data_IF_298969396745
#
_entry.id   IF_298969396745
#
_cell.length_a   1.000
_cell.length_b   1.000
_cell.length_c   1.000
_cell.angle_alpha   90.00
_cell.angle_beta   90.00
_cell.angle_gamma   90.00
#
_symmetry.space_group_name_H-M   'P 1'
#
loop_
_entity.id
_entity.type
_entity.pdbx_description
1 polymer ?
#
# COMPACT_ATOMS: atom_id res chain seq x y z
N UNK A 1 11.28 32.17 3.58
CA UNK A 1 9.69 31.63 3.78
C UNK A 1 9.58 31.08 5.21
N UNK A 2 8.67 31.24 5.97
CA UNK A 2 8.70 30.23 6.75
C UNK A 2 7.61 28.97 6.23
N UNK A 3 8.11 27.42 6.69
CA UNK A 3 7.55 26.70 6.21
C UNK A 3 6.08 26.39 6.79
N UNK A 4 4.69 26.35 6.10
CA UNK A 4 3.57 25.92 6.24
C UNK A 4 3.33 25.21 7.40
N UNK A 5 2.47 24.91 8.31
CA UNK A 5 1.91 24.07 9.86
C UNK A 5 2.01 22.83 9.18
N UNK A 6 1.55 22.53 7.98
CA UNK A 6 1.31 21.38 7.14
C UNK A 6 2.95 21.05 6.77
N UNK A 7 3.78 21.47 6.21
CA UNK A 7 4.75 21.42 5.79
C UNK A 7 5.55 20.86 7.08
N UNK A 8 5.72 21.55 8.34
CA UNK A 8 6.38 21.51 9.21
C UNK A 8 5.80 20.06 10.02
N UNK A 9 4.39 19.58 9.64
CA UNK A 9 3.89 18.11 10.53
C UNK A 9 4.38 17.24 9.40
N UNK A 10 3.99 17.08 8.15
CA UNK A 10 4.45 16.55 7.34
C UNK A 10 6.15 16.14 6.88
N UNK A 11 6.62 16.99 7.62
CA UNK A 11 8.20 16.58 7.52
C UNK A 11 8.39 15.82 8.52
N UNK A 12 8.12 16.27 9.88
CA UNK A 12 8.07 15.45 11.32
C UNK A 12 7.48 13.66 10.80
N UNK A 13 6.39 13.44 10.02
CA UNK A 13 6.05 12.16 10.07
C UNK A 13 7.05 11.77 9.35
N UNK A 14 7.88 12.60 7.79
CA UNK A 14 8.67 11.89 7.24
C UNK A 14 9.87 11.42 7.68
N UNK A 15 10.60 12.25 8.68
CA UNK A 15 11.37 11.41 10.31
C UNK A 15 11.15 10.40 10.63
N UNK A 16 9.82 9.88 11.16
CA UNK A 16 9.47 9.07 11.73
C UNK A 16 9.15 8.19 10.67
N UNK A 17 8.65 8.35 9.17
CA UNK A 17 8.54 6.86 8.69
C UNK A 17 10.09 6.48 8.46
N UNK A 18 11.39 7.20 8.71
CA UNK A 18 12.68 6.81 8.25
C UNK A 18 13.33 6.19 9.34
N UNK A 19 12.81 6.19 10.59
CA UNK A 19 13.16 5.94 11.67
C UNK A 19 12.68 4.38 12.46
N UNK A 20 14.03 3.47 12.35
CA UNK A 20 13.59 2.01 12.68
C UNK A 20 13.28 1.74 13.83
N UNK A 21 13.57 2.63 14.95
CA UNK A 21 13.18 2.34 16.10
C UNK A 21 11.62 2.60 16.66
N UNK A 22 11.47 3.61 15.73
CA UNK A 22 9.85 3.87 15.70
C UNK A 22 9.03 3.00 14.95
N UNK A 23 9.60 2.57 13.91
CA UNK A 23 8.87 1.59 13.09
C UNK A 23 8.57 0.43 13.66
N UNK A 24 9.67 -0.39 14.94
CA UNK A 24 9.46 -1.25 15.64
C UNK A 24 8.51 -1.21 16.33
N UNK A 25 8.26 0.10 17.21
CA UNK A 25 7.76 0.17 18.27
C UNK A 25 6.15 0.88 17.78
N UNK A 26 6.14 0.94 16.57
CA UNK A 26 4.68 1.34 15.62
C UNK A 26 4.11 -0.18 15.57
N UNK A 27 5.20 -0.47 14.91
CA UNK A 27 4.39 -2.14 14.69
C UNK A 27 3.85 -3.35 15.98
N UNK A 28 5.00 -2.90 17.18
CA UNK A 28 4.54 -3.46 18.59
C UNK A 28 3.41 -3.14 19.00
N UNK A 29 2.62 -1.64 18.49
CA UNK A 29 1.94 -0.88 18.47
C UNK A 29 0.27 -1.21 18.29
N UNK A 30 0.89 -1.83 16.77
CA UNK A 30 -0.48 -2.11 15.77
C UNK A 30 -0.58 -3.15 16.13
N UNK A 31 0.36 -4.68 16.60
CA UNK A 31 0.05 -6.04 16.81
C UNK A 31 -0.48 -6.10 17.99
N UNK A 32 -0.60 -5.38 19.03
CA UNK A 32 -1.18 -5.20 20.77
C UNK A 32 -2.80 -4.64 20.26
N UNK A 33 -2.73 -4.23 19.04
CA UNK A 33 -4.24 -3.25 19.01
C UNK A 33 -4.95 -4.52 18.43
N UNK A 34 -4.16 -5.39 17.60
CA UNK A 34 -5.29 -5.83 16.85
C UNK A 34 -5.73 -7.21 18.03
N UNK A 35 -4.69 -7.63 18.51
CA UNK A 35 -5.24 -9.11 19.61
C UNK A 35 -5.94 -8.56 20.69
N UNK A 36 -5.81 -7.70 21.02
CA UNK A 36 -6.48 -6.73 21.78
C UNK A 36 -8.38 -6.78 21.38
N UNK A 37 -8.31 -5.96 20.29
CA UNK A 37 -9.84 -6.15 19.25
C UNK A 37 -10.34 -7.77 19.33
N UNK A 38 -9.57 -8.04 19.49
CA UNK A 38 -10.10 -9.83 19.17
C UNK A 38 -10.28 -9.97 20.83
N UNK A 39 -9.95 -9.91 21.80
CA UNK A 39 -10.39 -10.06 22.98
C UNK A 39 -9.02 -11.29 23.21
N UNK A 40 -7.95 -11.23 22.87
CA UNK A 40 -7.17 -12.43 23.21
C UNK A 40 -5.88 -11.80 23.95
N UNK A 41 -4.84 -12.59 24.35
CA UNK A 41 -3.49 -12.12 25.09
C UNK A 41 -3.25 -11.46 23.82
N UNK A 42 -2.24 -10.69 24.69
CA UNK A 42 -1.19 -10.02 23.59
C UNK A 42 0.58 -11.08 23.43
N UNK A 43 0.39 -11.56 22.39
CA UNK A 43 1.96 -12.39 22.07
C UNK A 43 2.89 -11.81 22.68
N UNK A 44 4.23 -11.81 22.99
CA UNK A 44 5.48 -11.01 22.66
C UNK A 44 5.57 -10.58 21.43
N UNK A 45 5.68 -9.28 21.51
CA UNK A 45 6.38 -9.12 19.74
C UNK A 45 7.46 -9.78 18.84
N UNK A 46 8.78 -10.22 20.10
CA UNK A 46 9.97 -10.99 19.89
C UNK A 46 10.02 -11.70 20.68
N UNK A 47 10.84 -12.68 20.56
CA UNK A 47 11.39 -13.65 21.52
C UNK A 47 13.20 -13.24 21.07
N UNK A 48 13.78 -13.66 22.25
CA UNK A 48 15.24 -14.22 22.28
C UNK A 48 15.68 -14.81 21.07
N UNK A 49 16.94 -14.28 20.08
CA UNK A 49 17.09 -14.48 18.84
C UNK A 49 16.09 -14.40 17.70
N UNK A 50 15.23 -13.61 17.97
CA UNK A 50 14.33 -13.28 16.34
C UNK A 50 15.32 -12.41 15.28
N UNK A 51 16.34 -11.95 15.82
CA UNK A 51 17.22 -11.07 15.28
C UNK A 51 18.14 -11.70 14.61
N UNK A 52 18.65 -12.96 14.91
CA UNK A 52 19.11 -14.31 14.55
C UNK A 52 18.66 -15.27 13.54
N UNK A 53 17.40 -15.61 13.67
CA UNK A 53 16.89 -16.75 13.06
C UNK A 53 16.19 -16.08 11.80
N UNK A 54 16.65 -16.84 11.13
CA UNK A 54 15.94 -16.67 9.45
C UNK A 54 14.56 -17.32 8.95
N UNK A 55 13.57 -16.47 7.84
CA UNK A 55 12.59 -16.87 7.08
C UNK A 55 13.54 -17.17 5.82
N UNK A 56 13.25 -18.14 5.01
CA UNK A 56 13.31 -18.30 3.62
C UNK A 56 12.27 -18.06 2.68
N UNK A 57 12.61 -17.38 1.49
CA UNK A 57 11.46 -17.09 0.65
C UNK A 57 12.01 -16.63 -0.71
N UNK A 58 11.47 -17.46 -1.77
CA UNK A 58 11.94 -18.06 -3.22
C UNK A 58 11.97 -16.52 -3.96
N UNK A 59 13.38 -16.17 -4.75
CA UNK A 59 13.54 -15.37 -5.62
C UNK A 59 12.31 -14.81 -6.07
N UNK A 60 12.35 -15.31 -6.88
CA UNK A 60 11.20 -14.95 -8.17
C UNK A 60 10.04 -14.88 -7.65
N UNK A 61 9.26 -14.89 -5.95
CA UNK A 61 8.12 -14.52 -5.48
C UNK A 61 8.03 -13.27 -4.80
N UNK A 62 9.48 -13.18 -4.16
CA UNK A 62 10.10 -11.79 -3.69
C UNK A 62 10.15 -10.67 -5.11
N UNK A 63 10.54 -11.14 -6.40
CA UNK A 63 10.32 -10.37 -7.24
C UNK A 63 9.29 -10.03 -8.24
N UNK A 64 7.95 -11.06 -7.77
CA UNK A 64 6.33 -10.75 -8.09
C UNK A 64 5.88 -9.39 -7.53
N UNK A 65 6.07 -10.11 -6.42
CA UNK A 65 5.65 -9.07 -4.96
C UNK A 65 6.08 -7.79 -4.92
N UNK A 66 7.21 -7.41 -5.35
CA UNK A 66 7.91 -6.47 -5.62
C UNK A 66 7.23 -5.54 -7.05
N UNK A 67 7.11 -6.02 -8.13
CA UNK A 67 7.02 -5.82 -9.21
C UNK A 67 5.54 -5.25 -9.38
N UNK A 68 4.72 -6.05 -8.17
CA UNK A 68 2.97 -6.09 -8.61
C UNK A 68 2.23 -4.78 -8.16
N UNK A 69 3.03 -4.60 -6.97
CA UNK A 69 2.54 -3.13 -6.27
C UNK A 69 1.45 -2.41 -7.37
N UNK A 70 2.09 -1.81 -8.58
CA UNK A 70 1.48 -0.83 -8.77
C UNK A 70 -0.30 -1.21 -9.20
N UNK A 71 -0.57 -2.47 -9.53
CA UNK A 71 -1.61 -3.17 -9.79
C UNK A 71 -2.69 -3.20 -8.57
N UNK A 72 -1.98 -3.47 -7.59
CA UNK A 72 -3.14 -3.13 -6.41
C UNK A 72 -3.30 -1.84 -6.32
N UNK A 73 -1.99 -1.05 -6.21
CA UNK A 73 -2.32 0.47 -5.97
C UNK A 73 -3.76 0.97 -7.25
N UNK A 74 -3.29 0.39 -8.38
CA UNK A 74 -4.58 0.74 -9.13
C UNK A 74 -6.23 0.43 -9.15
N UNK A 75 -5.76 -0.84 -8.71
CA UNK A 75 -7.14 -1.37 -8.42
C UNK A 75 -8.05 -0.41 -6.90
N UNK A 76 -7.35 -0.65 -5.71
CA UNK A 76 -7.61 -0.04 -4.78
C UNK A 76 -8.03 1.71 -5.38
N UNK A 77 -7.03 2.72 -5.55
CA UNK A 77 -7.80 3.72 -6.09
C UNK A 77 -9.00 3.61 -6.78
N UNK A 78 -9.14 3.14 -8.25
CA UNK A 78 -10.08 2.63 -9.33
C UNK A 78 -11.71 2.85 -8.21
N UNK A 79 -11.37 1.74 -7.06
CA UNK A 79 -12.47 1.66 -6.06
C UNK A 79 -12.99 2.94 -5.42
N UNK A 80 -12.05 3.29 -4.80
CA UNK A 80 -12.28 4.95 -4.33
C UNK A 80 -12.58 5.72 -5.15
N UNK A 81 -12.48 6.08 -6.53
CA UNK A 81 -12.94 6.84 -7.59
C UNK A 81 -14.30 6.18 -8.19
N UNK A 82 -14.79 5.14 -8.36
CA UNK A 82 -16.25 4.45 -8.47
C UNK A 82 -17.04 4.56 -7.32
N UNK A 83 -16.41 5.00 -5.73
CA UNK A 83 -17.36 5.41 -4.51
C UNK A 83 -17.42 6.77 -4.86
N UNK A 84 -16.23 7.52 -5.41
CA UNK A 84 -16.81 8.95 -4.95
C UNK A 84 -17.69 9.65 -6.37
N UNK A 85 -17.41 9.12 -7.58
CA UNK A 85 -17.42 9.82 -9.03
C UNK A 85 -18.31 8.66 -9.91
N UNK A 86 -18.58 7.31 -9.33
CA UNK A 86 -19.37 6.43 -9.89
C UNK A 86 -18.41 6.08 -11.10
N UNK A 87 -19.46 4.99 -11.65
CA UNK A 87 -19.20 4.31 -12.81
C UNK A 87 -18.55 2.79 -12.67
N UNK A 88 -17.96 2.09 -13.16
CA UNK A 88 -17.26 1.20 -13.62
C UNK A 88 -16.03 1.26 -13.65
N UNK A 89 -15.10 0.03 -12.90
CA UNK A 89 -13.76 -0.17 -13.06
C UNK A 89 -13.04 -0.20 -15.20
N UNK A 90 -13.71 -0.79 -16.00
CA UNK A 90 -13.39 -0.31 -17.04
C UNK A 90 -13.57 0.76 -17.49
N UNK A 91 -14.49 1.72 -17.03
CA UNK A 91 -15.13 3.40 -17.99
C UNK A 91 -13.30 3.90 -17.04
N UNK A 92 -12.87 3.43 -15.69
CA UNK A 92 -11.78 4.51 -15.24
C UNK A 92 -10.62 3.95 -16.15
N UNK A 93 -10.33 2.35 -16.20
CA UNK A 93 -9.80 2.39 -17.19
C UNK A 93 -9.34 2.83 -18.51
N UNK A 94 -10.35 3.11 -19.25
CA UNK A 94 -10.71 3.96 -20.13
C UNK A 94 -9.86 5.20 -19.74
N UNK A 95 -10.58 6.00 -18.98
CA UNK A 95 -9.96 7.16 -18.25
C UNK A 95 -8.37 7.35 -18.29
N UNK A 96 -7.91 6.82 -17.64
CA UNK A 96 -6.83 6.11 -17.24
C UNK A 96 -6.04 6.25 -18.80
N UNK A 97 -6.25 4.89 -19.47
CA UNK A 97 -5.17 4.74 -20.70
C UNK A 97 -5.63 5.79 -21.52
N UNK A 98 -6.83 6.97 -21.58
CA UNK A 98 -7.18 7.67 -22.30
C UNK A 98 -6.62 9.24 -21.95
N UNK A 99 -5.65 9.01 -21.10
CA UNK A 99 -5.13 10.42 -20.66
C UNK A 99 -6.40 11.68 -20.06
N UNK A 100 -7.42 11.09 -19.82
CA UNK A 100 -8.63 11.80 -19.32
C UNK A 100 -9.03 12.16 -18.09
N UNK A 101 -7.98 12.09 -16.99
CA UNK A 101 -7.77 12.16 -15.59
C UNK A 101 -7.82 13.60 -15.33
N UNK A 102 -8.52 14.11 -14.50
CA UNK A 102 -8.07 15.70 -13.88
C UNK A 102 -7.16 15.32 -12.72
N UNK A 103 -6.74 16.57 -12.31
CA UNK A 103 -5.57 16.86 -11.52
C UNK A 103 -5.87 15.74 -10.29
N UNK A 104 -7.22 15.72 -9.88
CA UNK A 104 -7.44 15.35 -8.40
C UNK A 104 -7.58 13.83 -8.33
N UNK A 105 -7.81 13.14 -9.61
CA UNK A 105 -7.64 11.71 -9.98
C UNK A 105 -6.04 11.08 -10.19
N UNK A 106 -5.19 12.28 -10.36
CA UNK A 106 -4.27 12.07 -10.59
C UNK A 106 -3.00 11.77 -9.34
N UNK A 107 -3.95 12.80 -8.67
CA UNK A 107 -3.43 13.03 -7.20
C UNK A 107 -3.51 11.92 -6.43
N UNK A 108 -5.06 11.42 -6.38
CA UNK A 108 -5.24 10.02 -6.08
C UNK A 108 -5.06 8.90 -6.20
N UNK A 109 -4.48 8.46 -7.36
CA UNK A 109 -3.56 6.87 -8.01
C UNK A 109 -2.06 7.40 -7.49
N UNK A 110 -1.69 9.00 -7.54
CA UNK A 110 -0.44 8.50 -6.87
C UNK A 110 -0.14 8.44 -5.61
N UNK A 111 -1.12 8.71 -4.60
CA UNK A 111 -0.95 8.49 -3.64
C UNK A 111 -1.46 6.53 -3.01
N UNK A 112 -2.03 6.35 -3.61
CA UNK A 112 -2.55 4.91 -3.66
C UNK A 112 -1.06 3.87 -3.87
N UNK A 113 -0.73 4.85 -5.29
CA UNK A 113 1.16 4.15 -5.52
C UNK A 113 1.63 3.89 -4.56
N UNK A 114 1.68 5.34 -4.06
CA UNK A 114 3.07 5.33 -2.83
C UNK A 114 2.66 4.56 -1.99
N UNK A 115 1.60 4.22 -1.38
CA UNK A 115 0.86 3.07 -0.19
C UNK A 115 1.55 1.84 -0.38
N UNK A 116 1.39 1.65 -1.37
CA UNK A 116 1.77 0.06 -2.23
C UNK A 116 2.78 0.22 -1.97
N UNK A 117 3.58 0.98 -2.88
CA UNK A 117 5.62 1.18 -2.77
C UNK A 117 5.93 1.34 -1.22
N UNK A 118 5.14 1.96 -0.49
CA UNK A 118 5.79 1.68 1.03
C UNK A 118 5.37 0.74 1.48
N UNK A 119 5.03 0.02 1.49
CA UNK A 119 3.87 -0.97 2.07
C UNK A 119 4.57 -2.27 1.61
N UNK A 120 5.24 -2.23 0.68
CA UNK A 120 6.83 -3.52 -0.17
C UNK A 120 7.85 -3.16 0.82
N UNK A 121 8.35 -1.86 1.19
CA UNK A 121 10.13 -1.79 1.24
C UNK A 121 10.24 -2.70 2.75
N UNK A 122 9.58 -2.82 3.85
CA UNK A 122 9.97 -2.87 5.20
C UNK A 122 10.14 -4.77 4.73
N UNK A 123 9.37 -5.36 3.95
CA UNK A 123 9.48 -6.61 3.69
C UNK A 123 11.11 -6.99 2.71
N UNK A 124 11.48 -6.21 1.49
CA UNK A 124 12.71 -6.13 0.94
C UNK A 124 14.00 -6.08 1.83
N UNK A 125 14.02 -4.94 3.00
CA UNK A 125 14.71 -5.01 3.91
C UNK A 125 14.00 -3.76 4.57
N UNK A 126 14.52 -3.74 6.47
CA UNK A 126 14.29 -2.55 7.18
C UNK A 126 15.39 -1.10 6.63
N UNK A 127 15.99 -1.69 6.15
CA UNK A 127 16.83 -0.17 5.73
C UNK A 127 16.63 -0.01 4.56
N UNK A 128 15.70 -0.48 3.57
CA UNK A 128 14.72 0.74 2.66
C UNK A 128 14.11 2.00 3.17
N UNK A 129 13.66 1.68 4.51
CA UNK A 129 13.00 2.55 5.17
C UNK A 129 13.78 4.13 4.91
N UNK A 130 15.19 3.57 5.39
CA UNK A 130 15.81 5.16 5.61
C UNK A 130 16.54 5.65 4.04
N UNK A 131 15.83 5.15 3.26
CA UNK A 131 16.23 6.12 1.24
C UNK A 131 15.52 7.45 1.78
N UNK A 132 16.05 8.06 0.84
CA UNK A 132 15.36 9.84 0.76
C UNK A 132 14.37 10.12 0.22
N UNK A 133 13.79 9.01 -0.62
CA UNK A 133 12.69 8.64 -0.96
C UNK A 133 11.39 8.26 0.01
N UNK A 134 11.98 7.33 1.34
CA UNK A 134 10.96 7.14 2.19
C UNK A 134 10.54 7.80 2.70
N UNK A 135 9.74 9.07 2.24
CA UNK A 135 9.05 10.25 3.30
C UNK A 135 7.15 10.69 2.63
N UNK A 136 7.11 11.11 3.35
CA UNK A 136 5.90 12.03 2.74
C UNK A 136 5.19 12.59 1.14
N UNK A 137 4.07 11.77 0.77
CA UNK A 137 4.69 11.94 -0.70
C UNK A 137 4.29 13.27 -1.22
N UNK A 138 3.82 14.33 -0.27
CA UNK A 138 4.15 15.78 -1.02
C UNK A 138 5.50 16.60 -0.75
N UNK A 139 6.60 15.56 -0.21
CA UNK A 139 7.76 16.16 -0.52
C UNK A 139 8.74 15.34 -1.45
N UNK A 140 8.24 14.63 -2.10
CA UNK A 140 8.65 13.50 -2.97
C UNK A 140 9.11 14.84 -4.47
N UNK A 141 9.97 14.42 -5.50
CA UNK A 141 10.38 14.94 -6.75
C UNK A 141 9.60 14.21 -7.32
N UNK A 142 8.71 15.35 -8.58
CA UNK A 142 8.17 15.47 -9.54
C UNK A 142 8.45 13.97 -10.43
N UNK A 143 9.75 13.64 -10.74
CA UNK A 143 10.12 12.07 -11.23
C UNK A 143 10.12 10.91 -10.38
N UNK A 144 10.31 11.33 -8.99
CA UNK A 144 9.50 10.04 -8.17
C UNK A 144 8.54 9.40 -8.55
N UNK A 145 7.18 10.83 -8.23
CA UNK A 145 5.47 10.90 -8.79
C UNK A 145 5.52 10.28 -10.07
N UNK A 146 5.91 10.94 -10.84
CA UNK A 146 5.62 10.17 -12.26
C UNK A 146 6.23 9.32 -12.74
N UNK A 147 7.41 8.76 -12.25
CA UNK A 147 7.63 7.16 -12.31
C UNK A 147 6.51 6.12 -11.50
N UNK A 148 5.98 6.25 -10.60
CA UNK A 148 4.90 5.64 -9.91
C UNK A 148 3.90 5.78 -10.72
N UNK A 149 3.10 6.82 -11.23
CA UNK A 149 2.38 7.02 -12.21
C UNK A 149 2.37 6.15 -13.51
N UNK A 150 4.17 5.81 -14.13
CA UNK A 150 3.90 4.97 -15.34
C UNK A 150 3.74 3.72 -15.34
N UNK A 151 3.87 3.10 -13.90
CA UNK A 151 3.29 2.19 -13.88
C UNK A 151 2.06 1.76 -13.25
N UNK A 152 0.99 2.45 -12.57
CA UNK A 152 -0.33 2.78 -12.93
C UNK A 152 -0.18 2.80 -14.34
N UNK A 153 -0.25 3.49 -14.56
CA UNK A 153 -0.62 3.57 -16.08
C UNK A 153 -0.43 2.12 -17.22
N UNK A 154 0.90 1.49 -16.92
CA UNK A 154 1.28 0.15 -17.42
C UNK A 154 0.10 -1.01 -16.89
N UNK A 155 -0.02 -1.22 -15.59
CA UNK A 155 -0.81 -1.62 -14.65
C UNK A 155 -2.52 -1.53 -15.40
N UNK A 156 -2.93 -0.40 -16.15
CA UNK A 156 -4.23 0.17 -16.68
C UNK A 156 -4.38 -0.69 -17.88
N UNK A 157 -3.31 -0.40 -18.79
CA UNK A 157 -3.20 -0.96 -19.76
C UNK A 157 -3.68 -2.49 -19.73
N UNK A 158 -2.22 -3.26 -19.06
CA UNK A 158 -2.77 -4.54 -18.99
C UNK A 158 -4.19 -5.18 -18.50
N UNK A 159 -4.43 -4.42 -17.44
CA UNK A 159 -5.70 -4.77 -16.50
C UNK A 159 -6.98 -4.88 -17.92
N UNK A 160 -6.51 -3.13 -18.36
CA UNK A 160 -7.70 -3.11 -19.29
C UNK A 160 -8.29 -4.08 -20.19
N UNK A 161 -6.88 -5.04 -21.25
CA UNK A 161 -6.78 -6.12 -21.64
C UNK A 161 -7.97 -7.25 -21.18
N UNK A 162 -7.07 -7.38 -19.72
CA UNK A 162 -7.71 -8.93 -19.61
C UNK A 162 -9.59 -8.71 -19.02
N UNK A 163 -10.13 -7.72 -19.00
CA UNK A 163 -11.34 -6.94 -19.09
C UNK A 163 -12.03 -6.76 -19.80
N UNK A 164 -11.86 -7.04 -21.27
CA UNK A 164 -12.25 -6.37 -22.06
C UNK A 164 -13.65 -7.15 -22.52
N UNK A 165 -13.48 -8.69 -22.47
CA UNK A 165 -14.90 -9.53 -22.44
C UNK A 165 -16.02 -9.39 -21.36
N UNK A 166 -15.47 -8.55 -19.96
CA UNK A 166 -16.76 -7.86 -19.27
C UNK A 166 -16.82 -6.38 -19.52
N UNK A 167 -16.05 -5.65 -20.25
CA UNK A 167 -16.38 -4.22 -19.94
C UNK A 167 -17.44 -3.41 -20.08
N UNK A 168 -18.40 -4.49 -21.10
CA UNK A 168 -19.88 -3.92 -21.29
C UNK A 168 -20.86 -4.35 -19.86
N UNK A 169 -20.46 -4.98 -18.98
CA UNK A 169 -21.12 -5.73 -17.76
C UNK A 169 -21.42 -4.74 -16.27
N UNK A 170 -22.40 -5.29 -15.74
CA UNK A 170 -22.33 -4.08 -14.44
C UNK A 170 -20.98 -4.31 -13.34
N UNK A 171 -21.28 -3.12 -12.63
CA UNK A 171 -20.13 -3.28 -12.02
C UNK A 171 -19.55 -4.41 -11.21
N UNK A 172 -21.20 -5.21 -10.59
CA UNK A 172 -20.72 -6.22 -10.08
C UNK A 172 -19.77 -7.44 -10.84
N UNK A 173 -20.16 -7.42 -11.93
CA UNK A 173 -19.22 -8.66 -12.87
C UNK A 173 -17.94 -8.37 -13.16
N UNK A 174 -18.03 -6.86 -13.20
CA UNK A 174 -16.12 -6.39 -13.48
C UNK A 174 -15.50 -6.35 -12.04
N UNK A 175 -16.42 -6.18 -10.83
CA UNK A 175 -15.50 -6.52 -9.25
C UNK A 175 -15.40 -7.83 -9.65
N UNK A 176 -16.30 -9.04 -9.60
CA UNK A 176 -16.06 -10.25 -9.74
C UNK A 176 -14.93 -10.53 -10.88
N UNK A 177 -14.97 -10.12 -11.76
CA UNK A 177 -13.56 -10.37 -12.65
C UNK A 177 -12.38 -10.00 -12.29
N UNK A 178 -12.17 -8.60 -11.65
CA UNK A 178 -11.08 -8.11 -11.11
C UNK A 178 -10.67 -9.10 -9.87
N UNK A 179 -11.91 -9.78 -9.09
CA UNK A 179 -11.50 -10.87 -7.74
C UNK A 179 -10.66 -11.72 -8.81
N UNK A 180 -10.95 -12.70 -10.01
CA UNK A 180 -10.62 -13.75 -10.10
C UNK A 180 -8.73 -13.63 -10.60
N UNK A 181 -9.09 -11.96 -11.26
CA UNK A 181 -7.53 -11.92 -11.64
C UNK A 181 -6.47 -11.71 -10.49
N UNK A 182 -7.24 -11.23 -9.57
CA UNK A 182 -6.21 -10.68 -8.02
C UNK A 182 -5.44 -12.13 -7.13
N UNK A 183 -6.47 -13.70 -7.39
CA UNK A 183 -6.29 -14.89 -6.96
C UNK A 183 -5.18 -15.70 -7.58
N UNK A 184 -5.36 -14.62 -9.00
CA UNK A 184 -4.52 -15.60 -10.12
C UNK A 184 -2.75 -15.22 -10.02
N UNK A 185 -2.08 -17.09 -9.89
CA UNK A 185 -0.91 -16.59 -9.80
C UNK A 185 0.13 -16.30 -11.19
N UNK A 186 -0.23 -17.01 -12.32
CA UNK A 186 0.10 -16.55 -13.23
C UNK A 186 -0.10 -15.21 -13.75
N UNK A 187 -1.60 -14.72 -13.64
CA UNK A 187 -1.48 -12.75 -13.93
C UNK A 187 -0.95 -12.09 -12.77
N UNK A 188 -0.80 -12.83 -11.89
CA UNK A 188 0.31 -12.27 -10.95
C UNK A 188 1.63 -12.14 -11.53
N UNK A 189 2.39 -13.23 -11.81
CA UNK A 189 3.53 -12.68 -12.57
C UNK A 189 3.80 -12.15 -14.19
N UNK A 190 2.60 -12.35 -14.83
CA UNK A 190 2.59 -11.74 -15.89
C UNK A 190 2.65 -10.38 -15.84
N UNK A 191 1.80 -9.76 -14.57
CA UNK A 191 1.56 -8.76 -14.42
C UNK A 191 2.54 -7.56 -13.67
N UNK A 192 3.33 -8.69 -12.84
CA UNK A 192 5.11 -8.48 -12.80
C UNK A 192 6.13 -7.85 -13.49
N UNK A 193 6.04 -8.99 -14.63
CA UNK A 193 7.03 -8.99 -15.37
C UNK A 193 6.58 -7.60 -16.38
N UNK A 194 5.44 -7.36 -16.58
CA UNK A 194 4.98 -6.05 -17.29
C UNK A 194 5.00 -5.23 -16.76
N UNK A 195 5.16 -4.56 -15.48
CA UNK A 195 5.57 -3.75 -14.71
C UNK A 195 7.02 -3.36 -14.33
N UNK A 196 7.55 -4.49 -14.13
CA UNK A 196 8.80 -4.25 -14.03
C UNK A 196 9.58 -3.86 -15.63
N UNK A 197 9.17 -4.14 -16.60
CA UNK A 197 9.49 -3.66 -17.97
C UNK A 197 8.89 -2.38 -18.20
N UNK A 198 7.87 -1.79 -17.94
CA UNK A 198 7.74 -0.26 -17.80
C UNK A 198 8.23 0.44 -16.91
N UNK A 199 8.37 0.09 -15.78
CA UNK A 199 9.86 0.85 -14.96
C UNK A 199 11.21 0.90 -15.84
N UNK A 200 11.60 0.10 -16.32
CA UNK A 200 12.96 0.15 -16.81
C UNK A 200 13.04 1.05 -18.20
N UNK A 201 11.99 0.89 -18.95
CA UNK A 201 10.84 2.01 -20.29
C UNK A 201 11.12 3.33 -19.49
N UNK A 202 10.40 3.72 -17.97
CA UNK A 202 10.04 4.84 -17.74
C UNK A 202 11.75 5.73 -17.67
N UNK A 203 12.41 4.92 -16.76
CA UNK A 203 14.15 5.32 -16.54
C UNK A 203 14.93 5.42 -17.95
N UNK A 204 14.54 5.36 -18.68
CA UNK A 204 15.08 4.92 -19.79
C UNK A 204 16.18 4.24 -20.10
N UNK A 205 16.29 3.33 -19.39
CA UNK A 205 17.35 1.93 -19.59
C UNK A 205 16.55 0.88 -20.14
N UNK A 206 17.79 -0.01 -20.66
CA UNK A 206 16.82 -1.84 -21.47
C UNK A 206 16.01 -2.37 -19.79
N UNK A 207 14.91 -2.71 -19.97
CA UNK A 207 14.62 -4.00 -19.18
C UNK A 207 15.48 -5.40 -19.38
N UNK A 208 15.92 -5.76 -18.58
CA UNK A 208 16.85 -7.37 -17.92
C UNK A 208 15.82 -8.05 -17.75
N UNK A 209 16.03 -9.57 -17.99
CA UNK A 209 14.86 -9.94 -18.18
C UNK A 209 14.78 -10.28 -16.74
N UNK A 210 13.38 -10.34 -16.38
CA UNK A 210 12.35 -11.18 -15.37
C UNK A 210 13.08 -11.59 -14.31
N UNK A 211 14.01 -13.08 -15.10
CA UNK A 211 14.78 -13.90 -13.70
C UNK A 211 15.54 -13.97 -14.64
N UNK A 212 16.71 -13.69 -13.88
CA UNK A 212 18.03 -14.45 -14.45
C UNK A 212 18.31 -15.61 -13.91
N UNK A 213 19.20 -16.55 -14.65
CA UNK A 213 19.63 -17.28 -14.19
C UNK A 213 19.42 -18.18 -13.52
N UNK A 214 19.12 -19.00 -12.78
CA UNK A 214 19.13 -19.43 -11.51
C UNK A 214 18.03 -18.68 -10.64
N UNK A 215 17.81 -17.48 -10.47
CA UNK A 215 16.79 -16.80 -9.93
C UNK A 215 14.99 -17.90 -9.39
N UNK A 216 15.20 -18.56 -10.43
CA UNK A 216 13.83 -19.36 -10.18
C UNK A 216 13.69 -20.38 -9.18
N UNK A 217 15.22 -20.87 -8.72
CA UNK A 217 15.23 -21.82 -7.64
C UNK A 217 15.94 -21.12 -6.21
N UNK A 218 16.71 -19.79 -6.70
CA UNK A 218 16.90 -19.49 -5.23
C UNK A 218 16.00 -18.92 -4.24
N UNK A 219 16.68 -18.59 -2.68
CA UNK A 219 16.33 -18.55 -2.00
C UNK A 219 16.73 -17.21 -1.34
N UNK A 220 16.12 -16.54 -0.75
CA UNK A 220 16.19 -15.35 0.37
C UNK A 220 16.24 -15.29 1.70
N UNK A 221 17.16 -14.59 2.53
CA UNK A 221 16.68 -14.71 3.69
C UNK A 221 16.28 -13.37 4.50
N UNK A 222 15.39 -13.84 5.45
CA UNK A 222 14.52 -12.58 6.12
C UNK A 222 14.99 -12.62 7.89
N UNK A 223 15.16 -11.91 8.82
CA UNK A 223 15.23 -12.39 9.86
C UNK A 223 13.27 -12.29 10.47
N UNK A 224 13.49 -13.02 11.28
CA UNK A 224 11.98 -12.89 12.08
C UNK A 224 11.98 -12.05 12.79
N UNK A 225 12.72 -10.98 13.30
CA UNK A 225 12.33 -10.12 13.59
C UNK A 225 11.74 -8.72 12.79
N UNK A 226 12.50 -8.73 11.92
CA UNK A 226 12.28 -7.76 10.71
C UNK A 226 10.96 -7.90 9.72
N UNK A 227 10.66 -9.48 9.59
CA UNK A 227 9.77 -9.96 8.83
C UNK A 227 8.59 -9.23 10.11
N UNK A 228 8.04 -9.80 11.12
CA UNK A 228 7.42 -9.16 12.08
C UNK A 228 6.91 -7.98 12.39
N UNK A 229 8.04 -6.92 11.99
CA UNK A 229 8.05 -5.71 11.72
C UNK A 229 7.10 -5.11 10.68
N UNK A 230 7.86 -5.81 9.29
CA UNK A 230 7.03 -5.37 7.99
C UNK A 230 5.83 -5.73 7.92
N UNK A 231 5.27 -6.79 8.34
CA UNK A 231 3.82 -7.39 8.32
C UNK A 231 2.89 -6.41 9.41
N UNK A 232 3.53 -6.01 10.47
CA UNK A 232 2.73 -5.26 11.06
C UNK A 232 2.70 -3.77 11.75
N UNK A 233 3.15 -2.90 10.47
CA UNK A 233 3.80 -1.70 10.20
C UNK A 233 2.65 -1.30 9.32
N UNK A 234 1.69 -1.84 8.17
CA UNK A 234 1.07 -1.55 7.39
C UNK A 234 0.15 -0.54 7.64
N UNK A 235 -0.72 -0.50 8.97
CA UNK A 235 -1.59 0.42 9.37
C UNK A 235 -0.81 2.03 9.18
N UNK A 236 0.25 2.21 9.72
CA UNK A 236 1.04 3.24 9.92
C UNK A 236 1.04 4.21 8.50
N UNK A 237 1.35 3.21 7.49
CA UNK A 237 1.69 3.77 6.05
C UNK A 237 0.17 4.03 5.37
N UNK A 238 -0.59 3.33 5.78
CA UNK A 238 -2.38 3.62 5.38
C UNK A 238 -2.57 5.15 6.18
N UNK A 239 -2.22 5.20 7.51
CA UNK A 239 -2.73 6.38 8.03
C UNK A 239 -1.87 7.76 7.65
N UNK A 240 -0.53 7.25 7.39
CA UNK A 240 0.12 8.60 7.09
C UNK A 240 -0.23 8.79 5.81
N UNK A 241 -0.29 8.01 4.32
CA UNK A 241 -0.70 8.47 3.29
C UNK A 241 -2.30 9.08 2.75
N UNK A 242 -2.99 8.93 3.86
CA UNK A 242 -4.58 8.74 4.25
C UNK A 242 -4.01 10.52 4.21
N UNK A 243 -3.57 10.69 5.56
CA UNK A 243 -3.13 12.23 6.33
C UNK A 243 -2.42 13.01 4.73
N UNK A 244 -1.87 12.98 4.33
CA UNK A 244 -0.89 12.93 3.33
C UNK A 244 -1.88 13.77 2.08
N UNK A 245 -2.81 12.60 1.55
CA UNK A 245 -3.48 13.07 0.35
C UNK A 245 -4.91 14.36 1.44
N UNK A 246 -5.08 14.22 2.61
CA UNK A 246 -6.24 15.02 3.04
C UNK A 246 -5.24 16.30 2.88
N UNK A 247 -3.84 16.68 3.60
CA UNK A 247 -3.26 17.37 3.81
C UNK A 247 -3.24 18.66 2.30
N UNK A 248 -3.09 17.53 1.29
CA UNK A 248 -2.51 17.75 -0.16
C UNK A 248 -3.61 18.47 -0.73
N UNK A 249 -4.82 17.81 -0.59
CA UNK A 249 -6.18 17.99 -1.39
C UNK A 249 -7.41 19.10 -0.53
N UNK A 250 -7.20 19.02 0.60
CA UNK A 250 -8.22 19.93 1.34
C UNK A 250 -7.51 20.59 2.80
N UNK A 251 -6.60 20.62 2.24
CA UNK A 251 -5.30 21.50 3.35
C UNK A 251 -5.67 21.56 4.98
N UNK A 252 -6.13 20.25 4.67
CA UNK A 252 -6.34 19.37 6.23
C UNK A 252 -4.69 19.13 7.49
N UNK A 253 -4.76 19.93 8.42
CA UNK A 253 -3.15 19.63 9.14
C UNK A 253 -3.41 18.26 9.78
N UNK A 254 -2.39 17.46 9.77
CA UNK A 254 -2.26 16.20 10.59
C UNK A 254 -2.88 15.78 11.98
N UNK A 255 -2.82 16.89 12.72
CA UNK A 255 -2.97 17.78 14.19
C UNK A 255 -4.15 17.50 14.21
N UNK A 256 -5.08 17.38 12.73
CA UNK A 256 -6.75 18.20 13.69
C UNK A 256 -7.21 16.58 13.26
N UNK A 257 -6.81 16.38 11.81
CA UNK A 257 -7.35 14.75 11.53
C UNK A 257 -7.25 13.90 12.55
N UNK A 258 -5.99 13.37 13.06
CA UNK A 258 -5.45 12.62 14.13
C UNK A 258 -6.89 12.17 15.14
N UNK A 259 -7.21 13.42 16.23
CA UNK A 259 -8.36 13.32 17.12
C UNK A 259 -9.31 12.45 16.85
N UNK A 260 -9.83 12.64 15.25
CA UNK A 260 -11.19 12.15 14.45
C UNK A 260 -10.77 10.75 13.93
N UNK A 261 -9.52 10.49 14.04
CA UNK A 261 -9.62 9.38 14.02
C UNK A 261 -9.65 8.36 15.07
N UNK A 262 -9.03 9.09 16.11
CA UNK A 262 -8.57 8.18 17.53
C UNK A 262 -10.29 7.87 18.09
N UNK A 263 -11.21 8.89 17.92
CA UNK A 263 -12.35 9.21 18.66
C UNK A 263 -12.73 8.37 16.90
N UNK A 264 -13.49 7.87 16.47
CA UNK A 264 -13.91 7.09 15.26
C UNK A 264 -14.92 8.71 15.09
N UNK A 265 -14.60 9.53 15.02
CA UNK A 265 -15.90 10.84 14.64
C UNK A 265 -15.37 11.21 13.29
N UNK A 266 -14.00 11.17 12.58
CA UNK A 266 -14.03 11.87 11.18
C UNK A 266 -15.35 10.93 10.40
N UNK A 267 -15.21 12.19 9.15
CA UNK A 267 -16.47 11.53 8.56
C UNK A 267 -16.48 10.57 7.57
N UNK A 268 -17.48 9.63 7.75
CA UNK A 268 -17.55 8.32 6.57
C UNK A 268 -16.51 8.48 5.05
N UNK A 269 -16.63 9.51 4.36
CA UNK A 269 -16.07 9.29 3.15
C UNK A 269 -14.34 9.00 3.86
N UNK A 270 -13.94 9.78 4.33
CA UNK A 270 -12.86 10.39 4.48
C UNK A 270 -12.06 8.72 5.45
N UNK A 271 -12.68 7.94 6.42
CA UNK A 271 -12.87 6.98 7.15
C UNK A 271 -12.23 5.82 6.21
N UNK A 272 -13.63 5.61 4.99
CA UNK A 272 -13.82 4.91 4.18
C UNK A 272 -12.19 4.89 3.09
N UNK A 273 -11.70 6.00 2.76
CA UNK A 273 -9.99 6.67 2.39
C UNK A 273 -9.16 5.62 3.01
N UNK A 274 -8.93 6.16 4.42
CA UNK A 274 -8.25 5.61 5.40
C UNK A 274 -8.37 4.07 5.45
N UNK A 275 -9.51 3.08 5.26
CA UNK A 275 -9.68 1.84 5.07
C UNK A 275 -8.99 1.08 3.87
N UNK A 276 -9.87 1.64 3.13
CA UNK A 276 -8.85 1.40 1.59
C UNK A 276 -7.26 1.30 1.46
N UNK A 277 -6.57 2.51 1.87
CA UNK A 277 -5.26 2.76 1.81
C UNK A 277 -4.78 1.07 3.14
N UNK A 278 -5.73 0.84 4.14
CA UNK A 278 -4.97 0.21 5.04
C UNK A 278 -5.35 -1.27 3.75
N UNK A 279 -6.14 -1.55 3.60
CA UNK A 279 -6.42 -2.38 2.31
C UNK A 279 -5.79 -2.44 1.58
N UNK A 280 -5.24 -1.77 1.09
CA UNK A 280 -4.12 -1.55 -0.26
C UNK A 280 -2.90 -1.88 0.27
N UNK A 281 -2.41 -1.36 1.37
CA UNK A 281 -0.94 -1.81 2.64
C UNK A 281 -0.74 -3.03 2.50
N UNK A 282 -1.82 -3.91 3.59
CA UNK A 282 -1.98 -5.04 3.68
C UNK A 282 -2.29 -6.21 2.54
N UNK A 283 -2.49 -5.70 1.14
CA UNK A 283 -3.04 -6.96 0.13
C UNK A 283 -1.32 -6.47 -0.39
N UNK A 284 -0.80 -5.42 -0.54
CA UNK A 284 0.78 -4.70 -0.97
C UNK A 284 1.73 -5.79 -0.58
N UNK A 285 1.33 -6.11 0.75
CA UNK A 285 2.12 -6.77 1.43
C UNK A 285 2.40 -8.60 1.91
N UNK A 286 1.17 -9.02 1.54
CA UNK A 286 0.76 -10.61 0.92
C UNK A 286 1.63 -11.01 0.19
N UNK A 287 2.35 -11.32 -1.06
CA UNK A 287 3.01 -11.87 -1.82
C UNK A 287 4.49 -11.85 -1.47
N UNK A 288 4.41 -10.94 -0.55
CA UNK A 288 6.13 -11.13 -0.05
C UNK A 288 6.29 -12.12 1.06
N UNK A 289 4.82 -12.61 2.08
CA UNK A 289 4.36 -13.86 2.93
C UNK A 289 4.77 -14.90 2.34
N UNK A 290 4.36 -15.09 0.85
CA UNK A 290 3.97 -16.29 0.28
C UNK A 290 3.28 -16.32 -1.29
N UNK A 291 3.50 -16.50 -2.14
CA UNK A 291 2.85 -16.29 -3.55
C UNK A 291 1.12 -16.71 -3.12
N UNK A 292 1.21 -17.94 -2.55
CA UNK A 292 -0.57 -19.05 -2.01
C UNK A 292 -0.85 -17.86 -1.51
N UNK A 293 -0.77 -16.72 -0.90
CA UNK A 293 -1.54 -16.04 0.11
C UNK A 293 -2.72 -15.04 -0.64
N UNK A 294 -2.24 -14.99 -2.31
CA UNK A 294 -2.69 -14.01 -2.90
C UNK A 294 -4.55 -14.82 -3.18
N UNK A 295 -4.34 -16.34 -2.99
CA UNK A 295 -5.44 -17.05 -3.18
C UNK A 295 -6.58 -17.52 -2.08
N UNK A 296 -6.24 -16.47 -1.09
CA UNK A 296 -7.26 -16.48 0.55
C UNK A 296 -8.52 -15.45 -0.09
N UNK A 297 -9.37 -16.31 0.23
CA UNK A 297 -10.82 -15.51 0.39
C UNK A 297 -10.88 -13.98 0.20
N UNK A 298 -10.19 -13.51 1.38
CA UNK A 298 -10.11 -11.96 1.59
C UNK A 298 -9.01 -10.93 0.95
N UNK A 299 -8.05 -12.02 -0.03
CA UNK A 299 -7.79 -11.18 -1.01
C UNK A 299 -8.20 -10.96 -2.29
N UNK A 300 -9.39 -9.75 -2.22
CA UNK A 300 -10.70 -9.14 -2.93
C UNK A 300 -9.97 -7.58 -2.87
N UNK A 301 -11.33 -7.45 -4.21
CA UNK A 301 -11.33 -6.07 -3.82
C UNK A 301 -11.81 -5.65 -2.49
N UNK A 302 -11.83 -4.00 -2.38
CA UNK A 302 -12.05 -3.52 -1.19
C UNK A 302 -13.79 -3.95 -0.61
N UNK A 303 -14.85 -2.85 -1.66
CA UNK A 303 -16.09 -3.30 -2.02
C UNK A 303 -16.85 -4.57 -2.18
N UNK A 304 -16.01 -5.91 -1.62
CA UNK A 304 -15.99 -6.81 -1.84
C UNK A 304 -16.00 -7.49 -0.21
N UNK A 305 -14.98 -7.51 0.11
CA UNK A 305 -14.53 -7.48 1.41
C UNK A 305 -16.15 -7.66 3.08
N UNK A 306 -15.95 -8.88 3.56
CA UNK A 306 -17.15 -8.29 4.58
C UNK A 306 -16.41 -7.00 5.52
N UNK A 307 -17.33 -6.55 6.09
CA UNK A 307 -17.33 -5.69 6.96
C UNK A 307 -16.08 -5.94 8.38
N UNK A 308 -16.28 -7.02 8.92
CA UNK A 308 -15.49 -7.21 9.96
C UNK A 308 -13.87 -7.54 9.43
N UNK A 309 -13.55 -7.80 8.25
CA UNK A 309 -12.20 -7.81 7.64
C UNK A 309 -11.31 -5.93 7.44
N UNK A 310 -12.98 -5.07 7.06
CA UNK A 310 -12.14 -3.72 6.98
C UNK A 310 -11.85 -3.11 8.64
N UNK A 311 -13.06 -3.65 9.48
CA UNK A 311 -12.80 -2.91 10.69
C UNK A 311 -11.27 -3.67 11.76
N UNK A 312 -11.08 -4.75 11.08
CA UNK A 312 -9.69 -5.33 11.37
C UNK A 312 -8.66 -4.77 11.29
N UNK A 313 -8.58 -3.88 10.08
CA UNK A 313 -7.50 -2.75 9.45
C UNK A 313 -7.78 -1.64 10.00
N UNK A 314 -8.87 -0.81 10.38
CA UNK A 314 -9.74 0.09 10.93
C UNK A 314 -9.06 0.45 12.29
N UNK A 315 -8.77 -0.68 13.18
CA UNK A 315 -8.51 -0.84 14.46
C UNK A 315 -6.97 -0.36 14.29
N UNK A 316 -6.29 -1.11 13.66
CA UNK A 316 -4.43 -0.72 13.16
C UNK A 316 -4.29 1.12 12.81
N UNK A 317 -5.30 1.16 11.95
CA UNK A 317 -4.88 2.46 11.65
C UNK A 317 -4.88 3.59 12.79
N UNK A 318 -6.23 3.15 13.83
CA UNK A 318 -7.08 3.87 14.94
C UNK A 318 -5.06 3.58 15.64
N UNK A 319 -4.71 2.70 16.08
CA UNK A 319 -3.51 2.78 17.17
C UNK A 319 -2.16 3.28 16.48
N UNK A 320 -2.12 3.48 15.14
CA UNK A 320 -1.31 4.06 14.37
C UNK A 320 -1.37 5.31 14.84
N UNK A 321 -2.33 6.03 14.57
CA UNK A 321 -3.05 7.30 14.79
C UNK A 321 -2.46 7.48 16.43
N UNK A 322 -3.12 7.04 17.16
CA UNK A 322 -2.59 7.40 18.59
C UNK A 322 -1.19 7.66 19.01
N UNK A 323 -0.72 6.39 18.37
CA UNK A 323 0.83 6.32 18.71
C UNK A 323 1.83 7.49 18.03
N UNK A 324 1.16 7.75 16.88
CA UNK A 324 1.69 8.97 15.71
C UNK A 324 1.26 10.84 16.64
N UNK A 325 -0.45 10.49 17.18
CA UNK A 325 -0.01 11.85 17.56
C UNK A 325 0.61 12.22 19.25
N UNK A 326 0.96 10.97 19.92
CA UNK A 326 1.50 10.83 20.76
C UNK A 326 3.16 11.90 20.86
N UNK A 327 3.32 11.00 19.22
CA UNK A 327 4.75 11.34 19.25
C UNK A 327 4.88 12.51 18.97
N UNK A 328 3.98 12.92 18.20
CA UNK A 328 3.63 14.56 17.43
C UNK A 328 3.96 15.63 18.65
N UNK A 329 3.15 14.99 19.68
CA UNK A 329 2.92 16.13 20.83
C UNK A 329 4.21 16.44 21.93
N UNK A 330 5.11 15.09 21.57
CA UNK A 330 6.34 15.24 22.77
C UNK A 330 7.82 16.42 22.14
N UNK A 331 7.37 16.76 21.13
CA UNK A 331 8.52 17.24 20.28
C UNK A 331 7.93 19.11 19.98
#
# INVERSE_FOLDING_TARGET
MQPSKIEEQLHAISTLLRDKSFALEMAQNQEAAYYASLGQAIPPFSEEGDDKRYIEYPVKEEKIATSIAAFYALESATGQLIKTKGGTPYEWLNKITGQKLDTADILLLNRFANAAWKAGQPFRSLDRITRDNFIAAYFLPEEEIQKDFDQVYAAAVMLKTQMQDVGDSSLKVQLQRIGVLLHSRSFALDMAQHLEAAYYKGIHEPAPAFLKPGEDTAMIRRTIKAEKIAINIAGFYALECGLNYLATSRHMLPSDVLPSVIADSINENDKELFERFANLTWKAGQPFRGLDRIERPNFTAFDLLPQHEIEKDWVQVKAAAKKLQETLTRH
#
